data_IF_737940738233
#
_entry.id   IF_737940738233
#
_cell.length_a   1.000
_cell.length_b   1.000
_cell.length_c   1.000
_cell.angle_alpha   90.00
_cell.angle_beta   90.00
_cell.angle_gamma   90.00
#
_symmetry.space_group_name_H-M   'P 1'
#
loop_
_entity.id
_entity.type
_entity.pdbx_description
1 polymer ?
#
# COMPACT_ATOMS: atom_id res chain seq x y z
N UNK A 1 -15.88 10.02 19.86
CA UNK A 1 -15.42 9.97 19.04
C UNK A 1 -15.28 9.21 17.73
N UNK A 2 -14.66 8.94 17.11
CA UNK A 2 -15.40 8.17 15.57
C UNK A 2 -15.26 8.68 14.54
N UNK A 3 -14.95 9.92 14.19
CA UNK A 3 -15.26 11.04 12.92
C UNK A 3 -14.02 9.99 12.43
N UNK A 4 -12.21 9.89 12.72
CA UNK A 4 -11.67 9.67 12.33
C UNK A 4 -11.53 8.52 11.70
N UNK A 5 -12.54 7.42 11.92
CA UNK A 5 -13.10 5.79 11.57
C UNK A 5 -13.89 6.08 10.70
N UNK A 6 -15.23 6.78 10.99
CA UNK A 6 -16.16 7.53 9.65
C UNK A 6 -15.10 7.65 8.19
N UNK A 7 -14.09 8.70 8.44
CA UNK A 7 -13.56 9.70 7.09
C UNK A 7 -12.35 8.05 6.83
N UNK A 8 -12.16 7.20 7.76
CA UNK A 8 -11.08 6.25 6.84
C UNK A 8 -12.42 5.04 6.51
N UNK A 9 -13.11 5.00 6.59
CA UNK A 9 -14.01 3.72 5.74
C UNK A 9 -14.48 4.50 4.54
N UNK A 10 -14.86 5.84 4.53
CA UNK A 10 -15.35 6.71 3.55
C UNK A 10 -14.37 6.67 2.86
N UNK A 11 -13.11 7.17 3.10
CA UNK A 11 -11.67 6.77 1.94
C UNK A 11 -11.58 5.79 1.47
N UNK A 12 -11.73 4.76 1.97
CA UNK A 12 -11.66 3.60 1.61
C UNK A 12 -12.05 2.84 0.62
N UNK A 13 -14.09 3.54 1.43
CA UNK A 13 -14.93 2.84 0.10
C UNK A 13 -14.47 3.83 -1.19
N UNK A 14 -14.08 4.98 -1.02
CA UNK A 14 -14.00 6.09 -2.47
C UNK A 14 -12.76 5.12 -2.82
N UNK A 15 -11.82 4.57 -2.30
CA UNK A 15 -10.27 3.82 -2.92
C UNK A 15 -10.83 3.35 -4.01
N UNK A 16 -11.58 1.85 -3.15
CA UNK A 16 -12.04 1.05 -3.54
C UNK A 16 -13.05 0.92 -5.30
N UNK A 17 -13.88 2.02 -4.60
CA UNK A 17 -14.20 2.23 -6.12
C UNK A 17 -13.74 2.71 -7.45
N UNK A 18 -12.72 3.82 -7.22
CA UNK A 18 -11.62 3.97 -7.82
C UNK A 18 -10.97 2.76 -8.26
N UNK A 19 -11.00 1.81 -7.45
CA UNK A 19 -9.63 0.99 -7.84
C UNK A 19 -10.01 -0.39 -8.49
N UNK A 20 -11.68 -0.28 -8.94
CA UNK A 20 -12.81 -1.04 -9.76
C UNK A 20 -12.41 -1.39 -11.25
N UNK A 21 -11.91 -0.52 -11.80
CA UNK A 21 -11.09 0.10 -13.11
C UNK A 21 -9.90 -0.73 -13.41
N UNK A 22 -8.75 -1.31 -12.35
CA UNK A 22 -8.12 -1.88 -12.13
C UNK A 22 -7.77 -3.48 -11.57
N UNK A 23 -9.11 -3.37 -11.14
CA UNK A 23 -9.57 -4.99 -11.11
C UNK A 23 -8.66 -5.38 -9.78
N UNK A 24 -8.51 -4.30 -9.05
CA UNK A 24 -8.09 -4.69 -7.15
C UNK A 24 -8.83 -3.90 -6.36
N UNK A 25 -8.24 -4.19 -4.98
CA UNK A 25 -8.59 -3.44 -4.27
C UNK A 25 -7.77 -2.68 -3.29
N UNK A 26 -8.46 -1.97 -2.36
CA UNK A 26 -7.27 -0.92 -1.74
C UNK A 26 -6.29 -1.81 -0.59
N UNK A 27 -6.39 -2.69 -0.24
CA UNK A 27 -5.70 -3.43 0.53
C UNK A 27 -4.45 -4.02 -0.71
N UNK A 28 -4.94 -4.68 -1.67
CA UNK A 28 -3.90 -5.32 -2.82
C UNK A 28 -3.43 -4.03 -3.10
N UNK A 29 -3.88 -2.82 -3.68
CA UNK A 29 -3.45 -1.61 -4.09
C UNK A 29 -1.93 -1.26 -2.93
N UNK A 30 -2.11 -1.05 -1.73
CA UNK A 30 -1.06 -1.16 -0.62
C UNK A 30 -0.05 -2.47 -0.84
N UNK A 31 -0.04 -3.39 -0.83
CA UNK A 31 0.48 -4.66 -1.05
C UNK A 31 1.90 -3.83 -2.16
N UNK A 32 1.33 -4.10 -3.27
CA UNK A 32 2.10 -3.21 -4.50
C UNK A 32 2.36 -2.23 -4.38
N UNK A 33 2.23 -0.97 -4.38
CA UNK A 33 3.05 -0.17 -3.66
C UNK A 33 4.14 0.02 -2.79
N UNK A 34 3.97 -0.69 -1.05
CA UNK A 34 5.07 -1.47 -0.45
C UNK A 34 5.86 -1.78 -0.95
N UNK A 35 6.06 -3.04 -2.08
CA UNK A 35 6.37 -3.82 -3.04
C UNK A 35 7.56 -2.95 -3.56
N UNK A 36 6.48 -1.89 -4.48
CA UNK A 36 7.08 -1.07 -5.08
C UNK A 36 8.23 0.04 -5.39
N UNK A 37 8.28 0.57 -3.20
CA UNK A 37 8.74 1.55 -2.47
C UNK A 37 10.27 0.45 -2.42
N UNK A 38 9.85 -0.62 -1.74
CA UNK A 38 11.08 -1.47 -1.39
C UNK A 38 12.02 -1.48 -2.73
N UNK A 39 11.06 -2.02 -3.79
CA UNK A 39 12.79 -2.41 -5.01
C UNK A 39 13.11 -1.02 -5.25
N UNK A 40 12.45 0.27 -5.56
CA UNK A 40 13.19 1.21 -5.22
C UNK A 40 14.43 1.58 -4.68
N UNK A 41 14.15 1.36 -3.11
CA UNK A 41 14.59 1.35 -1.83
C UNK A 41 16.11 0.49 -2.17
N UNK A 42 16.28 -0.42 -2.53
CA UNK A 42 17.12 -1.61 -2.49
C UNK A 42 17.73 -1.85 -3.94
N UNK A 43 16.89 -0.89 -4.83
CA UNK A 43 17.70 -0.86 -6.12
C UNK A 43 17.21 -2.29 -6.92
N UNK A 44 16.68 -2.51 -6.59
CA UNK A 44 15.78 -4.36 -7.39
C UNK A 44 15.04 -3.78 -8.33
N UNK A 45 15.42 -4.58 -9.50
CA UNK A 45 14.89 -4.32 -10.88
C UNK A 45 13.24 -4.91 -10.52
N UNK A 46 12.35 -4.24 -11.04
CA UNK A 46 10.85 -4.71 -11.50
C UNK A 46 10.68 -6.37 -12.20
N UNK A 47 10.70 -7.31 -11.54
CA UNK A 47 10.64 -8.75 -11.95
C UNK A 47 11.50 -9.51 -11.03
N UNK A 48 12.50 -9.17 -10.16
CA UNK A 48 13.39 -9.65 -9.97
C UNK A 48 12.73 -9.80 -8.11
N UNK A 49 13.25 -10.89 -7.40
CA UNK A 49 13.00 -11.08 -5.80
C UNK A 49 13.25 -9.93 -5.18
N UNK A 50 12.78 -9.29 -4.38
CA UNK A 50 12.69 -7.86 -3.71
C UNK A 50 13.37 -9.09 -1.95
N UNK A 51 13.63 -8.20 -1.02
CA UNK A 51 13.87 -8.69 0.32
C UNK A 51 12.90 -9.13 0.77
N UNK A 52 11.94 -8.60 0.68
CA UNK A 52 10.23 -8.78 1.16
C UNK A 52 9.65 -9.99 1.13
N UNK A 53 9.82 -10.38 2.39
CA UNK A 53 8.39 -11.75 2.66
C UNK A 53 7.12 -11.47 3.47
N UNK A 54 6.27 -12.61 2.95
CA UNK A 54 4.88 -12.72 3.47
C UNK A 54 4.65 -12.21 4.98
N UNK A 55 5.42 -12.35 5.83
CA UNK A 55 5.66 -12.04 7.10
C UNK A 55 6.09 -10.63 7.55
N UNK A 56 7.06 -9.98 6.43
CA UNK A 56 7.36 -8.85 6.52
C UNK A 56 5.84 -7.35 6.44
N UNK A 57 4.84 -8.18 5.12
CA UNK A 57 3.43 -7.51 5.18
C UNK A 57 2.59 -7.92 6.10
N UNK A 58 3.04 -8.82 6.94
CA UNK A 58 1.51 -8.98 8.19
C UNK A 58 2.25 -8.34 9.21
N UNK A 59 3.86 -7.92 9.92
CA UNK A 59 4.28 -6.97 10.73
C UNK A 59 3.48 -5.04 10.19
N UNK A 60 4.27 -4.88 9.05
CA UNK A 60 3.42 -3.92 8.44
C UNK A 60 2.73 -3.68 8.42
N UNK A 61 1.54 -4.22 8.00
CA UNK A 61 0.20 -3.65 8.27
C UNK A 61 -0.82 -4.33 8.89
N UNK A 62 -0.15 -5.02 10.06
CA UNK A 62 -0.93 -5.58 11.48
C UNK A 62 -2.10 -6.59 11.17
N UNK A 63 -1.69 -7.42 10.09
CA UNK A 63 -2.53 -8.45 9.20
C UNK A 63 -2.30 -9.74 9.99
N UNK A 64 -3.65 -10.97 9.73
CA UNK A 64 -3.20 -12.15 9.77
C UNK A 64 -2.30 -12.69 8.91
N UNK A 65 -1.61 -14.12 9.47
CA UNK A 65 -1.15 -15.06 8.29
C UNK A 65 -2.29 -15.36 6.79
N UNK A 66 -3.50 -15.54 7.43
CA UNK A 66 -4.46 -16.17 6.65
C UNK A 66 -5.34 -15.35 5.74
N UNK A 67 -5.04 -13.41 6.31
CA UNK A 67 -5.46 -12.51 5.51
C UNK A 67 -4.64 -12.36 4.50
N UNK A 68 -2.88 -12.09 4.69
CA UNK A 68 -2.24 -11.80 3.95
C UNK A 68 -2.27 -13.01 3.04
N UNK A 69 -2.22 -14.54 2.81
CA UNK A 69 -1.70 -15.37 2.28
C UNK A 69 -3.45 -15.07 0.93
N UNK A 70 -4.47 -14.74 1.65
CA UNK A 70 -5.84 -14.67 0.84
C UNK A 70 -5.55 -13.22 -0.21
N UNK A 71 -4.90 -12.24 0.25
CA UNK A 71 -4.29 -10.94 -0.55
C UNK A 71 -3.18 -11.10 -1.47
N UNK A 72 -2.24 -12.19 -0.90
CA UNK A 72 -1.10 -12.55 -1.66
C UNK A 72 -1.73 -13.75 -2.98
N UNK A 73 -2.49 -14.58 -2.62
CA UNK A 73 -3.12 -15.43 -4.00
C UNK A 73 -3.75 -14.78 -4.90
N UNK A 74 -5.00 -13.63 -4.86
CA UNK A 74 -5.40 -12.80 -5.62
C UNK A 74 -4.43 -12.24 -6.64
N UNK A 75 -3.44 -11.42 -5.63
CA UNK A 75 -2.51 -10.52 -6.81
C UNK A 75 -1.36 -11.71 -7.60
N UNK A 76 -1.66 -12.95 -7.54
CA UNK A 76 -1.04 -13.94 -8.25
C UNK A 76 -1.28 -14.20 -8.95
N UNK A 77 -3.11 -14.89 -8.50
CA UNK A 77 -4.16 -14.79 -9.57
C UNK A 77 -4.08 -14.56 -10.76
N UNK A 78 -4.11 -13.25 -10.37
CA UNK A 78 -4.02 -11.40 -11.56
C UNK A 78 -2.56 -11.22 -12.16
N UNK A 79 -1.24 -12.02 -11.92
CA UNK A 79 -0.60 -11.77 -12.56
C UNK A 79 0.44 -10.54 -12.05
N UNK A 80 0.03 -10.18 -11.13
CA UNK A 80 0.75 -8.62 -10.41
C UNK A 80 1.70 -9.07 -9.24
N UNK A 81 2.21 -9.69 -8.79
CA UNK A 81 3.07 -10.39 -7.78
C UNK A 81 2.95 -11.88 -7.73
N UNK A 82 4.68 -12.61 -8.06
CA UNK A 82 4.82 -13.89 -7.64
C UNK A 82 5.71 -13.33 -5.99
N UNK A 83 5.53 -15.74 -5.78
CA UNK A 83 6.61 -15.60 -4.63
C UNK A 83 7.78 -16.44 -5.13
N UNK A 84 9.06 -16.67 -5.10
CA UNK A 84 10.26 -17.31 -5.23
C UNK A 84 10.58 -17.65 -4.34
N UNK A 85 10.69 -19.21 -4.20
CA UNK A 85 11.53 -19.79 -2.75
C UNK A 85 12.61 -18.76 -2.69
N UNK A 86 12.93 -18.52 -1.49
CA UNK A 86 14.20 -18.23 -0.80
C UNK A 86 15.00 -19.50 -0.37
N UNK A 87 16.30 -19.30 -1.59
CA UNK A 87 17.23 -20.17 -1.29
C UNK A 87 17.66 -21.47 0.21
N UNK A 88 17.65 -19.68 0.67
CA UNK A 88 18.43 -20.67 1.84
C UNK A 88 17.60 -21.25 2.81
N UNK A 89 16.38 -21.06 2.88
CA UNK A 89 15.42 -21.51 3.83
C UNK A 89 13.78 -21.99 2.83
N UNK A 90 13.54 -23.35 2.12
CA UNK A 90 12.55 -22.97 1.30
C UNK A 90 11.58 -23.23 1.88
N UNK A 91 11.34 -22.82 3.39
CA UNK A 91 10.05 -22.41 3.93
C UNK A 91 9.98 -21.09 4.06
N UNK A 92 10.93 -20.09 3.43
CA UNK A 92 10.66 -18.57 3.25
C UNK A 92 10.14 -18.17 1.77
N UNK A 93 9.30 -17.62 1.05
CA UNK A 93 9.27 -17.29 -0.30
C UNK A 93 9.44 -15.94 -0.67
N UNK A 94 10.58 -15.18 -0.77
CA UNK A 94 10.27 -13.83 -1.21
C UNK A 94 9.67 -13.34 -2.23
N UNK A 95 8.99 -11.62 -2.59
CA UNK A 95 8.04 -11.17 -3.21
C UNK A 95 8.38 -10.85 -4.32
N UNK A 96 7.99 -11.00 -5.27
CA UNK A 96 8.00 -10.18 -6.59
C UNK A 96 7.19 -9.22 -6.93
N UNK A 97 7.12 -8.01 -7.07
CA UNK A 97 6.99 -7.45 -8.27
C UNK A 97 6.43 -7.44 -9.65
N UNK A 98 5.42 -7.53 -10.51
CA UNK A 98 5.82 -8.39 -11.44
C UNK A 98 5.85 -6.80 -12.46
N UNK A 99 6.00 -6.85 -13.27
CA UNK A 99 5.52 -5.36 -14.08
C UNK A 99 4.35 -5.28 -14.80
N UNK A 100 3.87 -5.92 -14.62
CA UNK A 100 2.01 -5.33 -14.78
C UNK A 100 1.95 -5.10 -13.49
N UNK A 101 1.74 -5.97 -12.22
CA UNK A 101 1.94 -4.79 -11.38
C UNK A 101 2.08 -3.84 -10.61
N UNK A 102 3.64 -3.29 -11.74
CA UNK A 102 4.22 -2.20 -11.42
C UNK A 102 3.36 -1.10 -11.92
N UNK A 103 2.93 -1.99 -13.27
CA UNK A 103 2.17 -0.31 -14.22
C UNK A 103 0.72 -0.36 -13.31
N UNK A 104 0.51 -1.12 -12.73
CA UNK A 104 -1.22 -0.82 -12.30
C UNK A 104 -0.50 -0.02 -11.01
N UNK A 105 0.25 0.03 -10.38
CA UNK A 105 0.93 0.32 -9.11
C UNK A 105 0.91 1.97 -9.66
N UNK A 106 1.52 2.43 -10.87
CA UNK A 106 1.97 3.29 -11.09
C UNK A 106 0.52 4.47 -11.77
N UNK A 107 -0.08 3.51 -12.12
CA UNK A 107 -1.63 4.22 -12.97
C UNK A 107 -2.09 4.51 -11.79
N UNK A 108 -2.50 3.71 -10.95
CA UNK A 108 -3.34 4.10 -9.62
C UNK A 108 -2.88 4.72 -8.41
N UNK A 109 -1.61 5.03 -8.20
CA UNK A 109 -1.55 6.40 -7.80
C UNK A 109 -0.99 7.50 -8.30
N UNK A 110 -1.61 7.83 -9.65
CA UNK A 110 -1.62 9.06 -10.21
C UNK A 110 -2.89 9.54 -10.03
N UNK A 111 -3.76 8.58 -9.73
CA UNK A 111 -5.36 8.83 -9.61
C UNK A 111 -5.45 9.10 -8.13
N UNK A 112 -4.93 8.24 -7.06
CA UNK A 112 -5.36 8.62 -5.54
C UNK A 112 -4.60 10.27 -5.44
N UNK A 113 -3.54 10.63 -6.19
CA UNK A 113 -3.07 12.32 -5.65
C UNK A 113 -4.34 13.05 -6.45
N UNK A 114 -4.57 12.88 -7.55
CA UNK A 114 -5.93 13.42 -7.58
C UNK A 114 -7.01 13.70 -7.00
N UNK A 115 -7.38 12.01 -6.47
CA UNK A 115 -8.47 12.40 -5.30
C UNK A 115 -7.85 12.88 -4.22
N UNK A 116 -7.19 12.80 -3.61
CA UNK A 116 -6.63 13.22 -2.64
C UNK A 116 -6.17 15.06 -2.80
N UNK A 117 -6.27 15.79 -3.90
CA UNK A 117 -5.61 17.09 -3.93
C UNK A 117 -7.39 18.00 -4.13
N UNK A 118 -8.28 16.79 -4.99
CA UNK A 118 -9.97 17.24 -5.08
C UNK A 118 -10.37 17.41 -3.48
N UNK A 119 -10.22 16.52 -2.51
CA UNK A 119 -10.55 16.68 -1.44
C UNK A 119 -10.40 17.43 -0.07
N UNK A 120 -9.10 18.19 -0.46
CA UNK A 120 -8.30 18.91 -0.06
C UNK A 120 -9.25 20.38 -0.81
N UNK A 121 -9.97 20.50 -1.52
CA UNK A 121 -10.40 21.59 -2.60
C UNK A 121 -11.24 22.28 -1.57
N UNK A 122 -11.92 21.55 -0.43
CA UNK A 122 -13.22 21.60 0.29
C UNK A 122 -12.28 22.93 1.39
N UNK A 123 -11.56 22.63 1.48
CA UNK A 123 -10.55 24.25 2.11
C UNK A 123 -10.29 25.24 1.58
N UNK A 124 -9.91 26.44 2.60
CA UNK A 124 -9.45 27.45 1.85
C UNK A 124 -7.68 27.65 1.99
N UNK A 125 -6.90 27.86 1.07
CA UNK A 125 -5.79 27.93 1.19
C UNK A 125 -5.01 27.92 2.87
N UNK A 126 -5.54 28.28 3.61
CA UNK A 126 -4.77 28.38 4.96
C UNK A 126 -5.66 27.53 5.61
N UNK A 127 -6.33 26.76 5.67
CA UNK A 127 -7.14 26.16 6.21
C UNK A 127 -6.40 24.15 5.49
N UNK A 128 -6.08 24.47 4.12
CA UNK A 128 -5.87 23.32 3.70
C UNK A 128 -4.19 23.08 4.56
N UNK A 129 -3.61 24.57 4.76
CA UNK A 129 -1.66 24.46 5.00
C UNK A 129 -2.01 23.75 6.12
N UNK A 130 -2.87 24.10 7.79
CA UNK A 130 -2.63 24.14 9.20
C UNK A 130 -3.66 22.43 8.60
N UNK A 131 -3.84 21.88 8.10
CA UNK A 131 -4.87 20.72 8.19
C UNK A 131 -3.59 19.48 7.88
N UNK A 132 -2.98 19.74 6.51
CA UNK A 132 -1.88 19.06 6.48
C UNK A 132 -0.64 19.04 7.27
N UNK A 133 -0.36 20.27 7.93
CA UNK A 133 0.78 20.38 9.12
C UNK A 133 0.03 19.28 10.29
N UNK A 134 -1.15 19.56 10.69
CA UNK A 134 -1.19 18.68 11.74
C UNK A 134 -1.61 17.31 11.27
N UNK A 135 -2.29 16.82 10.26
CA UNK A 135 -2.22 15.25 10.00
C UNK A 135 -0.58 14.65 10.19
N UNK A 136 0.12 15.64 9.12
CA UNK A 136 2.04 15.61 9.28
C UNK A 136 2.27 15.06 10.76
N UNK A 137 1.69 16.10 11.74
CA UNK A 137 2.33 15.69 12.90
C UNK A 137 1.08 14.57 14.14
N UNK A 138 0.49 14.35 13.70
CA UNK A 138 -0.34 13.02 13.83
C UNK A 138 -0.21 11.96 13.56
N UNK A 139 0.25 11.69 12.28
CA UNK A 139 1.13 10.42 11.48
C UNK A 139 2.41 9.81 12.31
N UNK A 140 3.48 10.83 12.25
CA UNK A 140 4.60 11.18 12.94
C UNK A 140 4.59 10.84 15.01
N UNK A 141 3.42 11.35 15.12
CA UNK A 141 2.88 10.70 16.66
C UNK A 141 3.19 9.04 16.55
N UNK A 142 2.22 9.41 15.60
CA UNK A 142 1.31 7.48 15.43
C UNK A 142 2.77 6.40 14.94
N UNK A 143 3.44 6.80 13.83
CA UNK A 143 4.77 6.02 13.54
C UNK A 143 5.61 5.62 14.27
N UNK A 144 5.92 6.86 15.49
CA UNK A 144 7.03 6.46 16.59
C UNK A 144 6.59 5.57 17.45
N UNK A 145 5.50 5.41 17.68
CA UNK A 145 4.75 4.48 19.09
C UNK A 145 5.06 3.13 18.21
N UNK A 146 4.89 2.45 16.87
CA UNK A 146 4.94 1.37 16.01
C UNK A 146 6.49 0.99 15.20
N UNK A 147 7.61 1.84 15.40
CA UNK A 147 8.85 2.16 14.64
C UNK A 147 8.08 2.20 13.03
N UNK A 148 6.44 2.50 12.69
CA UNK A 148 6.71 2.20 11.20
C UNK A 148 7.09 3.48 10.82
N UNK A 149 7.95 3.29 9.50
CA UNK A 149 8.24 4.21 8.56
C UNK A 149 8.09 4.44 7.42
N UNK A 150 7.26 5.07 6.84
CA UNK A 150 6.69 5.19 5.32
C UNK A 150 7.90 5.49 4.38
#
# INVERSE_FOLDING_TARGET
GGIIKKIEILLTAKSNRYLQKFNITWSQAQILKYLAMHAKATNTKIGEPTDVFQKDLEEFFGLSNPTVTGLLNRLEAKDLVKRDIFAQDRRWKRLILTQKGYEIQEKSFDGFVKMESELLETFSKDEREIFIKCLNSLYESLAKEKNFTF
#
